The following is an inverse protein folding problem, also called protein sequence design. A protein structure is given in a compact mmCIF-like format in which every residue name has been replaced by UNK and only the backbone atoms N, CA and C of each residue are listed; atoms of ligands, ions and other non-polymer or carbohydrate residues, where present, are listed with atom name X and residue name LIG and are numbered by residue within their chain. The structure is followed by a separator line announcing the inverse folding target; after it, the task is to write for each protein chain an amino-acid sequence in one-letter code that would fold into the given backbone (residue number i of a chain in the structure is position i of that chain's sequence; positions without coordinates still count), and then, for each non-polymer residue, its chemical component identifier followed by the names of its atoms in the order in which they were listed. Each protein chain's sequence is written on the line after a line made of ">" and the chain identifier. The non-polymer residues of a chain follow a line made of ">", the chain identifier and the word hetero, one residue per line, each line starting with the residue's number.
data_IF_337664025312
#
_entry.id   IF_337664025312
#
_cell.length_a   1.000
_cell.length_b   1.000
_cell.length_c   1.000
_cell.angle_alpha   90.00
_cell.angle_beta   90.00
_cell.angle_gamma   90.00
#
_symmetry.space_group_name_H-M   'P 1'
#
loop_
_entity.id
_entity.type
_entity.pdbx_description
1 polymer ?
#
# COMPACT_ATOMS: atom_id res chain seq x y z
N UNK A 1 -4.05 -5.72 7.20
CA UNK A 1 -3.88 -6.60 7.95
C UNK A 1 -1.59 -6.86 8.30
N UNK A 2 -1.56 -6.85 9.72
CA UNK A 2 0.10 -6.86 9.63
C UNK A 2 0.98 -8.05 9.35
N UNK A 3 1.84 -8.11 8.64
CA UNK A 3 2.45 -9.03 7.79
C UNK A 3 4.25 -9.40 9.06
N UNK A 4 4.23 -10.72 9.13
CA UNK A 4 5.78 -11.28 9.81
C UNK A 4 6.63 -11.73 8.61
N UNK A 5 5.93 -12.66 7.54
CA UNK A 5 6.57 -13.31 6.71
C UNK A 5 5.51 -13.37 4.82
N UNK A 6 6.93 -14.16 4.44
CA UNK A 6 6.23 -13.85 2.88
C UNK A 6 6.15 -15.79 2.46
N UNK A 7 5.76 -16.01 1.73
CA UNK A 7 5.63 -17.39 0.83
C UNK A 7 6.50 -18.08 1.96
N UNK A 8 6.11 -18.11 3.06
CA UNK A 8 6.23 -19.41 4.30
C UNK A 8 7.82 -19.05 5.00
N UNK A 9 8.07 -17.61 4.66
CA UNK A 9 9.56 -17.26 5.27
C UNK A 9 9.22 -16.36 6.10
N UNK A 10 10.33 -15.83 6.98
CA UNK A 10 10.10 -14.06 7.64
C UNK A 10 10.29 -13.48 6.59
N UNK A 11 9.84 -12.12 6.55
CA UNK A 11 10.03 -11.00 5.74
C UNK A 11 11.73 -10.22 5.70
N UNK A 12 11.90 -10.56 4.64
CA UNK A 12 12.91 -9.88 4.27
C UNK A 12 13.25 -8.09 5.00
N UNK A 13 14.54 -7.24 5.08
CA UNK A 13 14.72 -6.33 4.95
C UNK A 13 14.14 -5.27 3.97
N UNK A 14 13.95 -5.68 2.81
CA UNK A 14 13.62 -4.75 1.81
C UNK A 14 12.02 -4.93 1.72
N UNK A 15 11.30 -5.80 2.27
CA UNK A 15 9.96 -6.19 2.26
C UNK A 15 8.89 -5.69 3.84
N UNK A 16 10.35 -4.71 4.26
CA UNK A 16 9.50 -3.96 5.52
C UNK A 16 9.92 -5.22 6.73
N UNK A 17 10.76 -6.37 7.14
CA UNK A 17 11.09 -6.98 8.00
C UNK A 17 11.11 -5.98 9.67
N UNK A 18 11.13 -6.48 10.55
CA UNK A 18 10.47 -7.57 11.05
C UNK A 18 8.77 -7.53 11.25
N UNK A 19 7.73 -6.72 10.92
CA UNK A 19 6.87 -6.12 10.56
C UNK A 19 6.27 -5.03 9.76
N UNK A 20 5.28 -5.49 8.84
CA UNK A 20 4.51 -4.51 7.78
C UNK A 20 2.87 -4.68 7.64
N UNK A 21 2.51 -3.20 7.37
CA UNK A 21 1.32 -3.29 7.31
C UNK A 21 0.90 -3.68 5.69
N UNK A 22 -0.44 -4.28 5.42
CA UNK A 22 -0.96 -4.43 4.04
C UNK A 22 -1.96 -4.08 4.37
N UNK A 23 -2.40 -3.13 3.24
CA UNK A 23 -3.81 -2.87 3.12
C UNK A 23 -4.01 -3.28 1.32
N UNK A 24 -4.44 -4.05 0.74
CA UNK A 24 -4.41 -4.60 -0.43
C UNK A 24 -5.75 -3.68 -1.34
N UNK A 25 -6.52 -3.18 -0.30
CA UNK A 25 -7.12 -1.77 -1.21
C UNK A 25 -7.13 -0.67 -1.35
N UNK A 26 -6.06 -0.41 -0.67
CA UNK A 26 -5.20 1.49 -1.03
C UNK A 26 -3.97 0.63 -1.88
N UNK A 27 -2.98 1.83 -2.31
CA UNK A 27 -1.88 2.14 -3.22
C UNK A 27 -0.87 1.54 -1.51
N UNK A 28 0.04 1.60 -2.89
CA UNK A 28 1.18 0.95 -1.86
C UNK A 28 2.04 1.80 -0.93
N UNK A 29 1.87 2.97 -0.97
CA UNK A 29 2.48 3.96 0.27
C UNK A 29 2.26 3.93 1.23
N UNK A 30 0.37 3.54 1.42
CA UNK A 30 -0.21 3.26 2.88
C UNK A 30 0.24 2.44 3.30
N UNK A 31 0.64 0.72 2.85
CA UNK A 31 1.26 -0.21 3.74
C UNK A 31 3.07 0.20 4.18
N UNK A 32 2.69 0.75 5.14
CA UNK A 32 4.47 1.09 6.13
C UNK A 32 5.64 -0.07 6.03
N UNK A 33 6.42 -0.51 5.67
CA UNK A 33 7.26 -1.43 6.26
C UNK A 33 7.68 -1.02 7.39
N UNK A 34 8.36 -1.61 7.98
CA UNK A 34 9.17 -1.68 9.40
C UNK A 34 8.64 -0.86 10.62
N UNK A 35 7.39 -1.28 10.69
CA UNK A 35 6.45 -0.57 12.06
C UNK A 35 7.50 -0.80 13.52
N UNK A 36 7.97 -0.05 13.79
CA UNK A 36 8.69 0.24 15.18
C UNK A 36 7.77 0.66 16.37
N UNK A 37 7.29 1.31 15.88
CA UNK A 37 5.96 2.15 16.50
C UNK A 37 4.00 2.55 16.29
N UNK A 38 3.32 2.21 16.82
CA UNK A 38 2.37 2.64 16.73
C UNK A 38 1.48 3.59 17.50
N UNK A 39 0.65 4.44 17.67
CA UNK A 39 0.12 5.45 18.52
C UNK A 39 -0.92 5.79 18.00
N UNK A 40 -2.09 4.98 18.93
CA UNK A 40 -3.45 5.52 18.66
C UNK A 40 -3.57 6.86 19.08
N UNK A 41 -4.11 7.83 18.05
CA UNK A 41 -4.75 9.30 17.96
C UNK A 41 -6.36 9.45 17.70
N UNK A 42 -6.61 10.04 18.36
CA UNK A 42 -8.74 10.34 18.53
C UNK A 42 -8.63 11.60 17.06
N UNK A 43 -7.54 12.31 16.38
CA UNK A 43 -7.59 12.83 15.24
C UNK A 43 -7.30 12.15 14.24
N UNK A 44 -7.20 12.06 12.84
CA UNK A 44 -6.47 11.83 11.35
C UNK A 44 -5.30 12.11 11.30
N UNK A 45 -4.40 11.65 11.39
CA UNK A 45 -2.67 12.34 10.83
C UNK A 45 -2.76 11.84 9.56
N UNK A 46 -2.25 13.02 8.81
CA UNK A 46 -1.52 12.46 7.68
C UNK A 46 -0.28 11.76 7.47
N UNK A 47 0.09 11.58 6.08
CA UNK A 47 1.34 10.54 6.07
C UNK A 47 2.34 10.91 4.99
N UNK A 48 3.30 10.73 5.63
CA UNK A 48 4.70 11.63 4.71
C UNK A 48 4.62 11.62 3.25
N UNK A 49 4.41 10.68 2.50
CA UNK A 49 4.17 10.95 1.33
C UNK A 49 2.79 11.78 0.55
N UNK A 50 1.65 11.86 1.24
CA UNK A 50 0.58 12.28 1.43
C UNK A 50 1.05 14.13 1.37
N UNK A 51 1.67 14.61 2.51
CA UNK A 51 2.07 15.50 3.33
C UNK A 51 3.04 16.49 2.49
N UNK A 52 3.94 15.79 1.90
CA UNK A 52 5.33 15.84 1.24
C UNK A 52 5.00 16.18 -0.81
N UNK A 53 4.35 15.20 -1.03
CA UNK A 53 4.01 15.07 -2.57
C UNK A 53 2.94 15.43 -3.07
N UNK A 54 2.17 16.29 -3.93
CA UNK A 54 1.14 17.09 -4.48
C UNK A 54 0.42 15.55 -5.41
N UNK A 55 0.98 14.86 -5.81
CA UNK A 55 0.25 13.42 -6.54
C UNK A 55 0.08 12.49 -5.88
N UNK A 56 -0.19 12.46 -4.56
CA UNK A 56 -0.54 11.17 -3.95
C UNK A 56 -1.76 11.77 -3.09
N UNK A 57 -3.07 11.33 -2.76
CA UNK A 57 -4.17 11.58 -2.51
C UNK A 57 -4.13 10.92 -0.73
N UNK A 58 -4.93 11.62 -0.43
CA UNK A 58 -4.59 11.98 1.21
C UNK A 58 -5.16 9.92 1.86
N UNK A 59 -6.54 9.46 1.26
CA UNK A 59 -7.07 8.43 1.38
C UNK A 59 -6.17 7.15 1.06
N UNK A 60 -5.47 7.26 0.31
CA UNK A 60 -5.10 6.41 -0.98
C UNK A 60 -5.87 5.25 -1.21
N UNK A 61 -7.10 5.73 -1.81
CA UNK A 61 -7.90 4.50 -2.45
C UNK A 61 -7.33 4.17 -3.55
N UNK A 62 -7.22 2.81 -4.48
CA UNK A 62 -7.67 2.46 -5.55
C UNK A 62 -8.87 2.79 -5.92
N UNK A 63 -8.83 3.75 -7.00
CA UNK A 63 -10.17 4.25 -7.62
C UNK A 63 -10.63 3.27 -9.20
N UNK A 64 -11.79 3.27 -8.88
CA UNK A 64 -12.32 2.81 -10.43
C UNK A 64 -12.02 3.21 -11.52
N UNK A 65 -11.76 2.33 -12.49
CA UNK A 65 -10.69 3.27 -13.83
C UNK A 65 -9.90 2.06 -14.23
N UNK A 66 -8.80 3.26 -15.31
CA UNK A 66 -7.74 2.01 -15.70
C UNK A 66 -6.56 2.16 -15.24
N UNK A 67 -6.00 1.19 -15.11
CA UNK A 67 -4.48 0.81 -14.66
C UNK A 67 -3.68 0.70 -15.45
N UNK A 68 -2.39 1.01 -15.28
CA UNK A 68 -1.18 0.99 -16.10
C UNK A 68 0.02 0.07 -15.17
N UNK A 69 0.04 -1.03 -15.06
CA UNK A 69 0.69 -2.01 -14.34
C UNK A 69 2.20 -1.97 -14.77
N UNK A 70 2.89 -1.50 -13.90
CA UNK A 70 4.69 -1.44 -13.97
C UNK A 70 4.79 -2.66 -14.01
N UNK A 71 4.49 -3.64 -13.58
CA UNK A 71 4.91 -5.47 -14.06
C UNK A 71 4.58 -5.61 -15.77
N UNK A 72 3.55 -4.88 -16.24
CA UNK A 72 3.15 -5.63 -17.91
C UNK A 72 3.08 -3.84 -18.91
N UNK A 73 4.56 -3.26 -19.33
CA UNK A 73 4.68 -2.43 -19.97
C UNK A 73 3.45 -2.40 -21.09
N UNK A 74 2.89 -1.23 -21.73
CA UNK A 74 2.06 -1.19 -22.55
C UNK A 74 0.84 -2.04 -22.57
N UNK A 75 0.11 -2.75 -21.42
CA UNK A 75 -1.09 -2.89 -20.75
C UNK A 75 -1.54 -2.15 -20.43
N UNK A 76 -3.01 -1.72 -20.42
CA UNK A 76 -4.23 -0.92 -19.53
C UNK A 76 -4.96 -1.92 -19.52
N UNK A 77 -5.64 -1.93 -18.28
CA UNK A 77 -6.77 -2.86 -17.36
C UNK A 77 -8.02 -1.51 -16.88
N UNK A 78 -8.68 -2.33 -17.06
CA UNK A 78 -10.21 -1.64 -16.39
C UNK A 78 -10.49 -1.86 -15.05
N UNK A 79 -9.97 -1.43 -13.86
CA UNK A 79 -10.46 -2.16 -12.83
C UNK A 79 -11.56 -1.06 -12.26
N UNK A 80 -11.96 -2.01 -10.83
CA UNK A 80 -13.36 -1.33 -10.00
C UNK A 80 -12.79 -0.64 -9.23
N UNK A 81 -11.58 -0.65 -8.99
CA UNK A 81 -11.53 0.03 -7.18
C UNK A 81 -11.05 -0.83 -6.29
N UNK A 82 -10.77 -0.42 -5.40
CA UNK A 82 -10.83 -1.28 -4.21
C UNK A 82 -9.32 -2.38 -3.95
N UNK A 83 -9.48 -3.48 -3.71
CA UNK A 83 -8.47 -4.83 -3.67
C UNK A 83 -8.64 -5.34 -5.14
N UNK A 84 -8.06 -5.14 -5.56
CA UNK A 84 -8.00 -5.77 -7.32
C UNK A 84 -7.04 -7.07 -6.88
N UNK A 85 -8.10 -8.56 -7.00
CA UNK A 85 -7.60 -9.76 -6.85
C UNK A 85 -7.80 -10.44 -8.31
N UNK A 86 -8.16 -9.81 -9.43
CA UNK A 86 -8.05 -10.26 -10.78
C UNK A 86 -7.11 -9.54 -11.46
N UNK A 87 -5.99 -9.90 -11.60
CA UNK A 87 -5.02 -9.04 -12.45
C UNK A 87 -4.51 -10.95 -13.42
#
# INVERSE_FOLDING_TARGET
>A
MFALGMYGKPLTAEHGAPLRLVLPFKYGYKSTKLITKITLTDHGGQGVVADTWPYYSQTGDIEAGYDHPFDFPGVTKKISGGEITEY
#
